data_IF_405320092282
#
_entry.id   IF_405320092282
#
_cell.length_a   1.000
_cell.length_b   1.000
_cell.length_c   1.000
_cell.angle_alpha   90.00
_cell.angle_beta   90.00
_cell.angle_gamma   90.00
#
_symmetry.space_group_name_H-M   'P 1'
#
loop_
_entity.id
_entity.type
_entity.pdbx_description
1 polymer ?
#
# COMPACT_ATOMS: atom_id res chain seq x y z
N UNK A 1 21.78 12.18 0.01
CA UNK A 1 21.88 11.55 0.98
C UNK A 1 20.65 11.67 2.16
N UNK A 2 20.00 10.57 2.42
CA UNK A 2 18.69 10.37 3.31
C UNK A 2 20.06 10.40 4.77
N UNK A 3 19.04 11.85 5.85
CA UNK A 3 19.27 12.75 7.06
C UNK A 3 18.30 11.24 7.90
N UNK A 4 19.46 10.52 9.07
CA UNK A 4 18.26 9.74 10.17
C UNK A 4 18.03 11.07 11.32
N UNK A 5 16.95 10.92 11.52
CA UNK A 5 16.14 11.22 12.51
C UNK A 5 15.67 10.54 14.04
N UNK A 6 16.39 11.11 14.95
CA UNK A 6 16.08 10.08 16.04
C UNK A 6 14.86 10.43 16.64
N UNK A 7 13.84 11.45 16.76
CA UNK A 7 12.65 11.43 16.72
C UNK A 7 11.71 11.94 16.13
N UNK A 8 10.25 11.63 16.13
CA UNK A 8 9.39 12.15 15.11
C UNK A 8 9.09 13.45 14.81
N UNK A 9 9.11 14.25 15.88
CA UNK A 9 9.30 15.77 15.66
C UNK A 9 10.79 15.98 14.79
N UNK A 10 11.65 15.77 14.77
CA UNK A 10 13.01 15.98 14.22
C UNK A 10 12.51 15.47 12.21
N UNK A 11 11.92 14.84 12.34
CA UNK A 11 11.46 13.66 10.86
C UNK A 11 10.30 14.98 10.37
N UNK A 12 9.39 15.24 10.45
CA UNK A 12 8.09 15.70 10.03
C UNK A 12 8.37 17.26 10.30
N UNK A 13 8.98 18.06 11.48
CA UNK A 13 8.88 19.42 11.51
C UNK A 13 8.59 20.41 9.77
N UNK A 14 9.86 20.30 9.34
CA UNK A 14 9.76 20.75 7.64
C UNK A 14 9.55 20.05 6.74
N UNK A 15 9.08 18.80 6.92
CA UNK A 15 8.57 17.75 5.59
C UNK A 15 7.50 18.46 4.66
N UNK A 16 7.32 18.63 3.76
CA UNK A 16 5.89 18.98 2.55
C UNK A 16 5.38 17.43 2.23
N UNK A 17 5.75 16.15 2.49
CA UNK A 17 5.02 14.96 2.83
C UNK A 17 5.73 14.16 4.06
N UNK A 18 4.78 13.56 4.64
CA UNK A 18 5.21 12.63 5.50
C UNK A 18 4.63 11.13 5.55
N UNK A 19 5.96 10.35 5.00
CA UNK A 19 5.21 8.66 4.19
C UNK A 19 5.25 7.95 5.46
N UNK A 20 4.71 7.30 6.03
CA UNK A 20 4.44 6.21 6.45
C UNK A 20 4.52 4.32 5.84
N UNK A 21 5.30 3.64 6.40
CA UNK A 21 4.87 2.69 6.42
C UNK A 21 4.98 1.30 7.65
N UNK A 22 3.80 1.36 7.85
CA UNK A 22 4.41 0.48 9.44
C UNK A 22 3.95 -1.24 9.39
N UNK A 23 3.86 -1.54 10.64
CA UNK A 23 3.41 -3.30 10.11
C UNK A 23 1.71 -3.23 10.86
N UNK A 24 1.08 -2.60 11.22
CA UNK A 24 -0.24 -2.74 11.42
C UNK A 24 -1.05 -1.32 11.49
N UNK A 25 -2.42 -1.27 11.74
CA UNK A 25 -2.93 -0.10 12.17
C UNK A 25 -3.01 0.81 13.65
N UNK A 26 -2.40 -0.79 14.42
CA UNK A 26 -2.15 0.22 16.05
C UNK A 26 -0.63 1.14 16.01
N UNK A 27 -0.13 0.58 15.32
CA UNK A 27 1.41 1.50 14.71
C UNK A 27 1.08 2.75 13.96
N UNK A 28 0.16 2.91 13.13
CA UNK A 28 -0.01 4.06 12.43
C UNK A 28 -0.92 4.68 12.96
N UNK A 29 -1.69 4.46 14.23
CA UNK A 29 -2.25 5.20 15.31
C UNK A 29 -1.65 5.75 16.28
N UNK A 30 -0.37 4.67 16.75
CA UNK A 30 0.58 5.52 17.84
C UNK A 30 1.26 6.33 17.15
N UNK A 31 2.34 6.20 15.66
CA UNK A 31 2.96 7.11 15.26
C UNK A 31 1.93 8.51 14.66
N UNK A 32 1.06 8.14 14.29
CA UNK A 32 0.48 9.55 14.16
C UNK A 32 -0.44 10.47 15.29
N UNK A 33 -1.02 9.98 16.22
CA UNK A 33 -1.99 10.39 17.17
C UNK A 33 -1.42 10.73 18.82
N UNK A 34 -0.18 9.61 18.76
CA UNK A 34 0.10 9.88 20.32
C UNK A 34 1.02 10.99 20.56
N UNK A 35 1.00 11.48 21.92
CA UNK A 35 1.73 12.66 22.29
C UNK A 35 3.19 13.41 21.26
N UNK A 36 3.88 12.62 21.19
CA UNK A 36 4.91 12.72 20.11
C UNK A 36 4.91 12.78 18.54
N UNK A 37 3.71 12.42 18.72
CA UNK A 37 3.51 11.96 17.57
C UNK A 37 3.28 12.71 16.03
N UNK A 38 3.19 12.12 14.74
CA UNK A 38 3.13 13.34 13.77
C UNK A 38 2.04 14.54 13.31
N UNK A 39 1.26 14.57 14.02
CA UNK A 39 0.10 15.17 13.91
C UNK A 39 0.37 16.16 15.15
N UNK A 40 1.08 15.83 16.02
CA UNK A 40 1.72 17.38 17.11
C UNK A 40 2.95 18.27 16.72
N UNK A 41 3.83 17.66 15.42
CA UNK A 41 5.03 18.01 15.16
C UNK A 41 4.95 18.65 13.69
N UNK A 42 4.28 17.91 12.64
CA UNK A 42 4.14 18.15 11.58
C UNK A 42 3.81 19.73 10.97
N UNK A 43 4.84 20.21 9.94
CA UNK A 43 3.90 22.02 9.42
C UNK A 43 2.46 21.23 8.87
N UNK A 44 1.72 21.86 9.43
CA UNK A 44 -0.09 22.09 9.05
C UNK A 44 -0.27 22.24 7.28
N UNK A 45 0.86 22.13 6.19
CA UNK A 45 0.43 22.12 5.16
C UNK A 45 1.33 20.84 4.60
N UNK A 46 2.03 19.72 5.62
CA UNK A 46 2.02 18.56 5.04
C UNK A 46 0.67 17.29 4.54
N UNK A 47 1.44 16.53 4.11
CA UNK A 47 0.70 15.83 3.23
C UNK A 47 1.16 14.11 3.50
N UNK A 48 0.11 13.91 4.51
CA UNK A 48 0.23 12.59 5.04
C UNK A 48 0.08 11.26 4.07
N UNK A 49 1.05 10.46 4.24
CA UNK A 49 0.60 9.51 2.76
C UNK A 49 1.42 7.68 3.88
N UNK A 50 0.17 7.15 4.04
CA UNK A 50 0.60 6.15 4.68
C UNK A 50 0.10 4.79 3.63
N UNK A 51 1.82 4.50 3.28
CA UNK A 51 1.90 3.19 2.62
C UNK A 51 1.49 1.59 3.54
N UNK A 52 1.11 1.55 4.63
CA UNK A 52 0.78 0.51 5.23
C UNK A 52 -0.08 -0.46 5.09
N UNK A 53 -0.23 -1.06 4.68
CA UNK A 53 -1.02 -2.16 4.81
C UNK A 53 -2.02 -2.92 5.92
N UNK A 54 -3.29 -1.92 6.35
CA UNK A 54 -4.36 -2.46 7.81
C UNK A 54 -5.57 -2.63 7.40
N UNK A 55 -6.86 -2.55 8.19
CA UNK A 55 -7.74 -2.84 7.59
C UNK A 55 -8.56 -1.62 7.25
N UNK A 56 -9.39 -1.69 6.21
CA UNK A 56 -10.03 -0.74 5.90
C UNK A 56 -10.65 0.26 6.65
N UNK A 57 -10.92 -0.04 8.03
CA UNK A 57 -11.72 0.79 9.06
C UNK A 57 -10.65 1.59 9.50
N UNK A 58 -9.65 1.10 10.26
CA UNK A 58 -8.59 1.57 10.77
C UNK A 58 -8.05 2.86 9.67
N UNK A 59 -7.83 2.15 8.39
CA UNK A 59 -7.24 3.50 7.23
C UNK A 59 -8.64 5.24 7.55
N UNK A 60 -9.43 4.29 7.40
CA UNK A 60 -10.74 5.17 7.36
C UNK A 60 -10.66 6.16 8.59
N UNK A 61 -10.77 5.69 10.06
CA UNK A 61 -10.85 6.03 11.14
C UNK A 61 -8.95 6.94 10.98
N UNK A 62 -8.22 6.62 11.04
CA UNK A 62 -7.11 7.04 10.84
C UNK A 62 -6.90 8.52 9.74
N UNK A 63 -7.13 8.67 8.75
CA UNK A 63 -7.27 9.80 8.07
C UNK A 63 -8.58 10.74 7.97
N UNK A 64 -10.03 10.40 8.74
CA UNK A 64 -10.68 11.32 9.47
C UNK A 64 -9.93 12.14 10.47
N UNK A 65 -9.33 11.48 11.55
CA UNK A 65 -8.77 11.88 12.43
C UNK A 65 -7.62 12.75 11.90
N UNK A 66 -6.81 12.31 10.60
CA UNK A 66 -6.13 13.34 10.42
C UNK A 66 -6.36 14.86 9.53
N UNK A 67 -7.69 14.56 8.80
CA UNK A 67 -8.57 15.70 8.51
C UNK A 67 -9.54 17.02 9.53
N UNK A 68 -9.86 15.87 10.18
CA UNK A 68 -10.28 16.49 11.18
C UNK A 68 -8.97 17.86 12.20
N UNK A 69 -7.61 17.25 12.30
CA UNK A 69 -6.64 17.48 12.38
C UNK A 69 -6.21 18.69 11.71
N UNK A 70 -6.98 19.11 10.27
CA UNK A 70 -6.40 20.20 9.47
C UNK A 70 -5.46 19.68 8.44
N UNK A 71 -5.21 18.06 8.39
CA UNK A 71 -4.17 17.85 7.24
C UNK A 71 -4.77 16.99 6.32
N UNK A 72 -4.22 16.81 5.21
CA UNK A 72 -4.48 16.30 3.91
C UNK A 72 -3.80 14.77 4.28
N UNK A 73 -4.51 13.96 3.70
CA UNK A 73 -4.16 12.42 4.36
C UNK A 73 -4.73 11.29 3.26
N UNK A 74 -3.92 10.51 2.95
CA UNK A 74 -4.18 9.14 1.76
C UNK A 74 -3.57 7.91 2.27
N UNK A 75 -4.71 7.07 1.78
CA UNK A 75 -3.94 5.88 2.46
C UNK A 75 -3.50 4.72 1.24
N UNK A 76 -2.21 4.94 0.95
CA UNK A 76 -1.45 4.52 -0.36
C UNK A 76 -0.85 2.90 -0.24
N UNK A 77 -1.47 1.86 0.04
CA UNK A 77 -0.79 1.02 0.07
C UNK A 77 -0.11 0.00 -0.87
N UNK A 78 0.66 -0.62 -1.08
CA UNK A 78 1.50 -1.27 -2.01
C UNK A 78 1.82 -2.29 -2.23
N UNK A 79 1.92 -2.66 -3.66
CA UNK A 79 1.89 -4.05 -4.35
C UNK A 79 3.52 -4.11 -5.04
N UNK A 80 4.23 -5.33 -5.14
CA UNK A 80 5.45 -5.44 -5.70
C UNK A 80 6.17 -6.49 -4.55
N UNK A 81 6.42 -5.76 -3.68
CA UNK A 81 7.03 -6.23 -2.53
C UNK A 81 8.66 -5.89 -2.34
N UNK A 82 10.04 -6.27 -1.74
CA UNK A 82 10.75 -6.02 -1.57
C UNK A 82 11.39 -5.72 -3.23
N UNK A 83 11.34 -6.27 -3.98
CA UNK A 83 12.03 -6.39 -5.23
C UNK A 83 11.52 -4.82 -5.97
N UNK A 84 10.44 -4.71 -6.05
CA UNK A 84 9.97 -3.59 -6.59
C UNK A 84 10.04 -2.49 -6.08
N UNK A 85 10.05 -2.32 -4.20
CA UNK A 85 10.51 -0.95 -3.92
C UNK A 85 11.72 -0.79 -4.21
N UNK A 86 13.01 -1.53 -3.98
CA UNK A 86 14.20 -1.36 -4.45
C UNK A 86 14.90 -1.33 -6.01
N UNK A 87 13.61 -1.33 -6.95
CA UNK A 87 13.41 -0.97 -8.07
C UNK A 87 13.18 0.38 -9.01
N UNK A 88 11.99 0.95 -7.90
CA UNK A 88 11.08 1.73 -7.62
C UNK A 88 10.08 1.80 -8.99
N UNK A 89 9.88 0.12 -8.57
CA UNK A 89 7.97 -0.51 -9.50
C UNK A 89 7.07 -0.74 -9.14
N UNK A 90 6.99 -0.36 -7.73
CA UNK A 90 6.02 -0.73 -6.72
C UNK A 90 4.73 0.15 -7.75
N UNK A 91 3.12 -0.67 -7.39
CA UNK A 91 2.22 -0.62 -7.39
C UNK A 91 1.77 0.39 -6.53
N UNK A 92 1.47 1.46 -6.61
CA UNK A 92 0.34 2.35 -5.47
C UNK A 92 -1.49 2.34 -5.85
N UNK A 93 -1.80 2.19 -4.45
CA UNK A 93 -3.84 1.99 -4.83
C UNK A 93 -3.48 3.26 -3.45
N UNK A 94 -4.40 4.10 -3.92
CA UNK A 94 -4.33 5.45 -3.19
C UNK A 94 -5.79 5.81 -2.91
N UNK A 95 -5.77 5.74 -1.47
CA UNK A 95 -7.65 6.59 -1.27
C UNK A 95 -7.38 7.71 -0.63
N UNK A 96 -8.56 8.80 -1.16
CA UNK A 96 -8.60 10.14 -0.57
C UNK A 96 -8.59 10.77 -1.09
N UNK A 97 -8.97 12.26 -0.57
CA UNK A 97 -9.55 13.16 -1.50
C UNK A 97 -8.53 13.48 -3.16
N UNK A 98 -8.86 13.85 -4.28
CA UNK A 98 -8.50 14.03 -5.36
C UNK A 98 -7.36 14.93 -5.75
N UNK A 99 -7.14 16.33 -4.50
CA UNK A 99 -6.30 17.24 -4.82
C UNK A 99 -5.38 16.76 -3.97
N UNK A 100 -5.61 16.00 -2.44
CA UNK A 100 -4.34 15.65 -2.13
C UNK A 100 -3.51 14.21 -2.90
N UNK A 101 -4.56 13.54 -3.83
CA UNK A 101 -4.20 12.56 -4.29
C UNK A 101 -2.53 13.30 -6.04
N UNK A 102 -3.80 14.58 -6.41
CA UNK A 102 -2.59 14.93 -7.56
C UNK A 102 -1.23 15.83 -7.06
N UNK A 103 -1.52 16.21 -5.51
CA UNK A 103 -0.17 17.01 -4.93
C UNK A 103 0.64 15.45 -4.57
N UNK A 104 0.48 13.92 -4.53
CA UNK A 104 1.10 13.27 -3.64
C UNK A 104 2.15 12.56 -4.93
N UNK A 105 0.87 12.57 -6.28
CA UNK A 105 1.18 11.49 -7.12
C UNK A 105 2.90 12.13 -7.92
N UNK A 106 3.32 13.04 -8.16
CA UNK A 106 4.65 13.14 -8.56
C UNK A 106 5.93 12.71 -7.75
N UNK A 107 5.91 12.84 -6.42
CA UNK A 107 6.34 11.96 -5.20
C UNK A 107 6.43 10.40 -5.25
N UNK A 108 5.17 10.11 -5.10
CA UNK A 108 5.04 8.43 -6.04
C UNK A 108 4.85 7.97 -6.85
N UNK A 109 5.26 8.53 -8.00
CA UNK A 109 5.98 7.88 -8.99
C UNK A 109 7.60 8.04 -8.76
N UNK A 110 8.11 8.45 -8.41
CA UNK A 110 9.67 8.23 -8.26
C UNK A 110 9.53 6.84 -7.69
N UNK A 111 8.78 6.39 -6.63
CA UNK A 111 8.67 5.22 -5.55
C UNK A 111 8.06 4.08 -6.66
N UNK A 112 7.42 4.04 -7.37
CA UNK A 112 6.08 3.37 -8.31
C UNK A 112 6.21 3.78 -9.73
N UNK A 113 5.72 2.57 -10.75
CA UNK A 113 5.71 2.44 -12.05
C UNK A 113 4.04 2.82 -12.56
N UNK A 114 3.40 2.43 -11.36
CA UNK A 114 1.55 2.48 -11.62
C UNK A 114 1.39 3.12 -10.03
N UNK A 115 0.45 4.36 -10.13
CA UNK A 115 -0.33 5.13 -9.04
C UNK A 115 -1.18 5.47 -9.31
N UNK A 116 -2.44 4.66 -8.66
CA UNK A 116 -3.72 4.41 -8.97
C UNK A 116 -4.64 5.39 -7.71
N UNK A 117 -5.86 5.77 -8.24
CA UNK A 117 -6.58 6.71 -7.46
C UNK A 117 -8.05 5.80 -7.05
N UNK A 118 -7.77 5.35 -6.13
CA UNK A 118 -9.30 4.36 -5.84
C UNK A 118 -10.11 4.92 -5.71
N UNK A 119 -9.96 6.17 -5.31
CA UNK A 119 -11.60 7.35 -4.77
C UNK A 119 -11.21 7.60 -3.14
N UNK A 120 -12.36 7.95 -2.47
CA UNK A 120 -12.27 8.06 -1.27
C UNK A 120 -11.34 7.51 -0.27
N UNK A 121 -11.00 8.34 0.50
CA UNK A 121 -10.31 7.41 2.16
C UNK A 121 -10.71 6.06 2.57
N UNK A 122 -9.39 5.10 2.55
CA UNK A 122 -10.04 3.76 2.65
C UNK A 122 -10.33 2.79 1.65
N UNK A 123 -10.12 3.30 0.53
CA UNK A 123 -10.60 2.56 -1.24
C UNK A 123 -8.87 2.13 -1.52
N UNK A 124 -8.05 2.94 -1.13
CA UNK A 124 -6.70 2.46 -1.27
C UNK A 124 -6.34 0.67 -0.26
N UNK A 125 -6.69 0.93 0.77
CA UNK A 125 -7.20 -0.72 1.29
C UNK A 125 -8.13 -1.59 1.26
N UNK A 126 -9.23 -1.20 0.55
CA UNK A 126 -10.19 -2.02 -0.07
C UNK A 126 -9.44 -2.14 -1.69
N UNK A 127 -8.90 -1.59 -2.22
CA UNK A 127 -8.30 -2.26 -3.26
C UNK A 127 -7.12 -3.36 -3.09
N UNK A 128 -6.54 -2.68 -2.46
CA UNK A 128 -5.58 -3.87 -1.76
C UNK A 128 -5.52 -4.77 -0.98
N UNK A 129 -6.53 -4.82 -0.35
CA UNK A 129 -7.21 -6.44 0.36
C UNK A 129 -7.84 -7.38 -0.91
N UNK A 130 -8.39 -6.66 -1.63
CA UNK A 130 -9.49 -7.34 -2.81
C UNK A 130 -8.25 -8.25 -3.93
N UNK A 131 -7.15 -7.05 -3.94
CA UNK A 131 -5.82 -7.32 -5.13
C UNK A 131 -5.06 -8.82 -4.26
N UNK A 132 -5.29 -8.63 -2.84
CA UNK A 132 -4.55 -9.92 -2.30
C UNK A 132 -5.72 -11.11 -2.07
N UNK A 133 -6.82 -11.00 -2.09
CA UNK A 133 -7.33 -12.24 -1.79
C UNK A 133 -7.46 -12.85 -3.03
N UNK A 134 -7.70 -11.77 -4.15
CA UNK A 134 -7.40 -13.04 -5.79
C UNK A 134 -5.80 -13.44 -5.86
N UNK A 135 -4.65 -12.68 -5.33
CA UNK A 135 -3.34 -13.23 -5.05
C UNK A 135 -3.38 -14.74 -4.28
N UNK A 136 -3.59 -14.47 -3.05
CA UNK A 136 -4.17 -15.74 -2.20
C UNK A 136 -5.24 -16.88 -3.03
N UNK A 137 -6.12 -17.12 -3.90
CA UNK A 137 -6.74 -17.62 -4.13
C UNK A 137 -6.30 -18.37 -5.41
N UNK A 138 -5.36 -17.29 -6.13
CA UNK A 138 -4.83 -17.98 -7.40
C UNK A 138 -3.56 -18.75 -7.43
N UNK A 139 -2.90 -18.14 -6.03
CA UNK A 139 -1.83 -19.56 -5.76
C UNK A 139 -2.48 -20.02 -5.24
N UNK A 140 -3.46 -20.84 -4.58
CA UNK A 140 -4.48 -21.81 -4.02
C UNK A 140 -4.30 -22.65 -5.31
N UNK A 141 -5.40 -22.05 -6.08
CA UNK A 141 -6.00 -22.51 -7.30
C UNK A 141 -4.38 -23.38 -8.26
N UNK A 142 -3.40 -22.93 -8.33
CA UNK A 142 -2.43 -23.17 -9.32
C UNK A 142 -1.69 -24.35 -8.75
N UNK A 143 -1.26 -23.98 -7.38
CA UNK A 143 -0.78 -25.19 -6.62
C UNK A 143 -1.31 -26.07 -6.45
N UNK A 144 -2.48 -26.36 -5.88
CA UNK A 144 -3.87 -27.38 -6.10
C UNK A 144 -4.04 -27.83 -7.43
N UNK A 145 -3.78 -27.56 -8.58
CA UNK A 145 -4.29 -27.65 -10.14
C UNK A 145 -3.04 -28.62 -10.51
N UNK A 146 -1.36 -27.97 -10.55
CA UNK A 146 -0.41 -28.76 -10.49
C UNK A 146 -0.29 -30.14 -9.53
N UNK A 147 -0.62 -29.98 -8.29
CA UNK A 147 -0.42 -31.15 -7.25
C UNK A 147 -1.24 -32.15 -8.10
N UNK A 148 -2.44 -31.81 -8.31
CA UNK A 148 -3.64 -32.90 -8.91
C UNK A 148 -2.93 -33.74 -10.71
N UNK A 149 -2.25 -32.73 -11.66
CA UNK A 149 -1.51 -33.19 -12.48
C UNK A 149 -0.23 -34.37 -12.37
N UNK A 150 0.17 -33.92 -11.10
CA UNK A 150 1.33 -34.62 -11.12
C UNK A 150 0.78 -36.02 -10.43
N UNK A 151 -0.12 -36.02 -9.77
CA UNK A 151 -0.68 -37.08 -8.48
C UNK A 151 -1.35 -38.39 -10.05
N UNK A 152 -1.60 -37.22 -11.33
CA UNK A 152 -2.48 -38.37 -12.26
C UNK A 152 -1.26 -38.64 -13.10
N UNK A 153 0.12 -38.48 -12.99
CA UNK A 153 0.66 -39.08 -13.64
C UNK A 153 1.10 -37.74 -14.69
N UNK A 154 0.58 -37.00 -14.41
CA UNK A 154 0.60 -35.36 -16.19
C UNK A 154 1.73 -35.04 -15.88
N UNK A 155 3.38 -35.13 -16.02
CA UNK A 155 4.18 -34.17 -16.40
C UNK A 155 3.98 -32.58 -16.29
N UNK A 156 4.51 -32.18 -15.08
CA UNK A 156 4.18 -30.41 -15.21
C UNK A 156 4.81 -29.80 -15.80
N UNK A 157 5.74 -29.52 -16.65
CA UNK A 157 6.08 -28.63 -17.58
C UNK A 157 4.81 -29.02 -18.96
N UNK A 158 4.76 -30.37 -19.22
CA UNK A 158 3.36 -30.39 -20.06
C UNK A 158 1.96 -29.98 -19.80
N UNK A 159 1.57 -29.59 -18.03
CA UNK A 159 0.31 -29.37 -18.15
C UNK A 159 0.45 -27.52 -18.19
N UNK A 160 1.70 -27.15 -17.65
CA UNK A 160 2.41 -25.64 -17.63
C UNK A 160 2.01 -25.27 -19.54
N UNK A 161 2.01 -26.17 -20.34
CA UNK A 161 2.06 -25.70 -21.81
C UNK A 161 0.61 -25.67 -22.07
N UNK A 162 -0.21 -26.63 -21.34
CA UNK A 162 -1.24 -26.83 -21.60
C UNK A 162 -2.02 -25.44 -21.05
N UNK A 163 -2.13 -25.35 -19.66
CA UNK A 163 -2.84 -24.41 -18.90
C UNK A 163 -2.74 -23.18 -19.46
N UNK A 164 -1.72 -22.54 -19.78
CA UNK A 164 -0.86 -21.14 -20.10
C UNK A 164 -1.89 -21.16 -21.30
N UNK A 165 -2.49 -21.69 -22.48
CA UNK A 165 -2.73 -21.74 -23.61
C UNK A 165 -4.44 -22.03 -23.59
N UNK A 166 -5.07 -22.31 -22.45
CA UNK A 166 -6.41 -23.36 -22.04
C UNK A 166 -6.75 -22.37 -21.62
N UNK A 167 -8.31 -22.83 -21.12
CA UNK A 167 -8.99 -21.30 -20.44
C UNK A 167 -8.93 -21.42 -18.85
N UNK A 168 -8.32 -22.40 -18.26
CA UNK A 168 -7.38 -22.01 -17.09
C UNK A 168 -6.28 -21.23 -16.89
N UNK A 169 -5.72 -20.25 -18.15
CA UNK A 169 -4.83 -19.06 -17.85
C UNK A 169 -5.16 -17.94 -16.74
N UNK A 170 -4.89 -17.92 -15.70
CA UNK A 170 -4.73 -16.35 -14.93
C UNK A 170 -3.24 -15.92 -14.80
#
# INVERSE_FOLDING_TARGET
>A
GAVAATTIAQCVADAAFVITMLPAGKHVHSVYFDVDGVLAHANKNALLIDCSTIAVEEARSAMAKADEAGYGALDAPVSGGVAAASAGTLTFMVGGETADFERAKPILETMGKNVFHAGPSGNGQAAKTANNMLLGISMIATSEAFNLADRLGLDAQTFFDISSKASGQC
#
